data_IF_418543040915
#
_entry.id   IF_418543040915
#
_cell.length_a   1.000
_cell.length_b   1.000
_cell.length_c   1.000
_cell.angle_alpha   90.00
_cell.angle_beta   90.00
_cell.angle_gamma   90.00
#
_symmetry.space_group_name_H-M   'P 1'
#
loop_
_entity.id
_entity.type
_entity.pdbx_description
1 polymer ?
#
# COMPACT_ATOMS: atom_id res chain seq x y z
N UNK A 1 46.72 3.08 -78.74
CA UNK A 1 45.41 3.96 -78.91
C UNK A 1 44.56 2.53 -78.33
N UNK A 2 43.79 2.34 -77.07
CA UNK A 2 43.63 3.13 -76.08
C UNK A 2 42.01 2.54 -76.19
N UNK A 3 41.25 2.00 -75.18
CA UNK A 3 39.92 1.87 -74.59
C UNK A 3 39.56 0.38 -74.50
N UNK A 4 39.72 -0.58 -73.33
CA UNK A 4 39.03 -0.11 -72.60
C UNK A 4 36.93 -1.08 -72.62
N UNK A 5 37.07 -1.95 -71.58
CA UNK A 5 36.06 -2.84 -71.24
C UNK A 5 34.80 -2.17 -70.68
N UNK A 6 33.98 -1.64 -70.49
CA UNK A 6 33.31 -1.54 -69.92
C UNK A 6 31.85 -2.74 -69.91
N UNK A 7 31.52 -3.39 -68.97
CA UNK A 7 30.14 -4.09 -69.00
C UNK A 7 29.72 -3.45 -67.69
N UNK A 8 28.27 -3.23 -68.17
CA UNK A 8 27.59 -2.74 -66.88
C UNK A 8 26.83 -3.58 -66.68
N UNK A 9 26.84 -3.34 -64.76
CA UNK A 9 25.32 -3.00 -63.97
C UNK A 9 25.03 -4.60 -63.95
N UNK A 10 25.43 -4.96 -62.97
CA UNK A 10 24.15 -5.22 -62.04
C UNK A 10 24.19 -6.35 -60.74
N UNK A 11 24.58 -5.72 -59.30
CA UNK A 11 24.54 -6.75 -58.09
C UNK A 11 25.39 -6.27 -56.59
N UNK A 12 25.51 -5.02 -56.63
CA UNK A 12 26.99 -4.92 -55.64
C UNK A 12 26.27 -5.39 -54.24
N UNK A 13 27.21 -6.00 -53.74
CA UNK A 13 27.38 -6.71 -52.68
C UNK A 13 27.07 -5.12 -51.59
N UNK A 14 26.26 -5.70 -50.57
CA UNK A 14 25.54 -4.40 -49.42
C UNK A 14 25.98 -5.11 -48.48
N UNK A 15 27.53 -4.24 -48.22
CA UNK A 15 28.20 -4.36 -47.05
C UNK A 15 27.41 -4.76 -45.61
N UNK A 16 27.69 -5.83 -44.94
CA UNK A 16 27.17 -5.91 -43.47
C UNK A 16 27.75 -4.62 -42.95
N UNK A 17 27.06 -3.74 -42.24
CA UNK A 17 27.54 -2.75 -40.99
C UNK A 17 27.20 -3.21 -40.01
N UNK A 18 28.35 -4.60 -39.48
CA UNK A 18 28.49 -4.69 -37.69
C UNK A 18 28.84 -3.60 -37.11
N UNK A 19 27.88 -2.66 -37.09
CA UNK A 19 28.14 -1.02 -35.79
C UNK A 19 28.56 -1.79 -34.62
N UNK A 20 29.63 -2.03 -34.39
CA UNK A 20 29.99 -2.11 -32.91
C UNK A 20 29.31 -0.89 -32.09
N UNK A 21 28.09 -1.49 -31.10
CA UNK A 21 27.37 -0.40 -30.27
C UNK A 21 28.41 -0.04 -29.40
N UNK A 22 28.06 1.31 -30.34
CA UNK A 22 29.39 2.50 -29.13
C UNK A 22 28.43 2.92 -28.32
N UNK A 23 28.99 2.44 -27.29
CA UNK A 23 28.41 2.46 -25.59
C UNK A 23 28.41 4.10 -24.89
N UNK A 24 29.39 4.46 -25.63
CA UNK A 24 29.90 5.62 -25.41
C UNK A 24 29.18 7.14 -25.76
N UNK A 25 28.05 7.04 -26.71
CA UNK A 25 27.57 8.03 -27.24
C UNK A 25 25.64 7.44 -27.05
N UNK A 26 25.66 6.22 -26.27
CA UNK A 26 24.36 5.91 -25.66
C UNK A 26 23.90 7.35 -24.73
N UNK A 27 22.91 8.22 -25.20
CA UNK A 27 22.65 9.15 -24.03
C UNK A 27 22.13 8.48 -22.38
N UNK A 28 23.23 8.17 -21.82
CA UNK A 28 23.03 7.99 -20.60
C UNK A 28 21.74 9.05 -19.91
N UNK A 29 21.91 10.11 -19.89
CA UNK A 29 20.94 10.68 -19.23
C UNK A 29 19.46 10.46 -19.64
N UNK A 30 19.23 9.72 -21.06
CA UNK A 30 17.99 9.35 -21.68
C UNK A 30 17.25 7.86 -21.08
N UNK A 31 18.72 6.94 -20.96
CA UNK A 31 18.57 5.62 -20.31
C UNK A 31 18.91 5.78 -19.02
N UNK A 32 18.98 6.80 -18.29
CA UNK A 32 19.00 6.86 -16.79
C UNK A 32 17.42 7.56 -16.00
N UNK A 33 17.34 8.31 -17.03
CA UNK A 33 16.08 8.87 -17.10
C UNK A 33 15.05 7.68 -17.35
N UNK A 34 15.04 7.17 -18.11
CA UNK A 34 14.07 5.94 -18.57
C UNK A 34 14.12 4.62 -17.63
N UNK A 35 15.11 4.69 -16.82
CA UNK A 35 15.73 3.85 -15.62
C UNK A 35 15.14 4.31 -14.40
N UNK A 36 15.02 5.62 -14.22
CA UNK A 36 14.90 6.32 -13.02
C UNK A 36 13.47 6.56 -13.04
N UNK A 37 12.66 6.29 -14.11
CA UNK A 37 11.02 5.64 -14.13
C UNK A 37 10.69 4.39 -14.20
N UNK A 38 11.77 3.72 -14.12
CA UNK A 38 11.68 1.74 -13.75
C UNK A 38 10.78 2.27 -11.70
N UNK A 39 9.59 2.86 -11.83
CA UNK A 39 9.01 2.52 -10.87
C UNK A 39 9.44 1.04 -10.54
N UNK A 40 9.61 1.27 -9.12
CA UNK A 40 10.25 -0.63 -8.90
C UNK A 40 8.25 -1.38 -8.93
N UNK A 41 8.69 -2.34 -9.77
CA UNK A 41 7.37 -3.21 -9.86
C UNK A 41 6.70 -3.46 -8.78
N UNK A 42 5.62 -3.67 -8.76
CA UNK A 42 4.82 -3.83 -7.58
C UNK A 42 4.54 -5.64 -7.54
N UNK A 43 5.15 -6.26 -6.68
CA UNK A 43 5.30 -7.62 -6.85
C UNK A 43 4.75 -8.13 -6.11
N UNK A 44 3.15 -7.56 -5.16
CA UNK A 44 2.21 -7.85 -4.48
C UNK A 44 1.24 -7.25 -4.08
N UNK A 45 0.48 -7.17 -4.05
CA UNK A 45 -0.97 -6.31 -3.39
C UNK A 45 -1.33 -6.39 -2.15
N UNK A 46 -0.50 -5.63 -0.84
CA UNK A 46 -1.20 -6.06 0.32
C UNK A 46 -1.57 -5.16 0.62
N UNK A 47 -3.21 -5.10 1.05
CA UNK A 47 -4.14 -4.52 2.05
C UNK A 47 -3.47 -4.69 3.49
N UNK A 48 -3.14 -3.59 4.28
CA UNK A 48 -3.37 -3.66 5.41
C UNK A 48 -4.23 -2.75 6.17
N UNK A 49 -4.86 -3.04 6.65
CA UNK A 49 -6.32 -2.39 7.56
C UNK A 49 -6.46 -2.74 9.26
N UNK A 50 -5.89 -1.10 9.43
CA UNK A 50 -5.84 -1.01 11.28
C UNK A 50 -7.59 -0.65 11.29
N UNK A 51 -7.91 -1.60 12.09
CA UNK A 51 -9.01 -1.03 13.25
C UNK A 51 -9.08 -0.91 14.59
N UNK A 52 -9.23 0.62 15.05
CA UNK A 52 -8.62 0.94 16.23
C UNK A 52 -9.90 1.55 17.40
N UNK A 53 -9.84 0.68 18.26
CA UNK A 53 -10.67 1.28 19.45
C UNK A 53 -10.36 2.50 19.80
N UNK A 54 -11.51 3.34 19.94
CA UNK A 54 -11.57 4.61 20.57
C UNK A 54 -12.68 4.54 21.37
N UNK A 55 -13.24 3.75 22.15
CA UNK A 55 -13.99 4.03 23.73
C UNK A 55 -13.49 4.89 24.84
N UNK A 56 -13.98 4.69 25.61
CA UNK A 56 -13.55 5.86 26.65
C UNK A 56 -12.37 5.36 27.23
N UNK A 57 -12.38 4.33 27.74
CA UNK A 57 -10.99 3.37 28.49
C UNK A 57 -9.40 4.20 27.51
N UNK A 58 -9.59 4.53 26.25
CA UNK A 58 -8.55 4.76 25.42
C UNK A 58 -8.09 6.60 25.72
N UNK A 59 -8.82 7.15 26.80
CA UNK A 59 -8.25 8.11 27.11
C UNK A 59 -7.72 7.95 28.21
N UNK A 60 -7.74 6.45 28.85
CA UNK A 60 -6.68 6.82 30.50
C UNK A 60 -5.21 6.50 29.90
N UNK A 61 -4.37 6.66 30.83
CA UNK A 61 -2.93 6.45 31.02
C UNK A 61 -2.58 5.28 30.58
N UNK A 62 -1.59 5.12 29.63
CA UNK A 62 -0.79 3.66 29.50
C UNK A 62 0.08 3.98 30.10
N UNK A 63 1.13 2.49 30.47
CA UNK A 63 2.34 2.43 31.32
C UNK A 63 3.63 3.82 31.25
N UNK A 64 3.08 4.72 29.77
CA UNK A 64 4.24 5.48 29.42
C UNK A 64 3.78 6.75 29.86
N UNK A 65 2.46 6.78 30.44
CA UNK A 65 2.52 8.43 31.07
C UNK A 65 1.79 8.86 30.02
N UNK A 66 1.29 8.53 28.96
CA UNK A 66 0.49 9.37 27.87
C UNK A 66 -0.95 8.71 27.60
N UNK A 67 -1.98 9.01 27.13
CA UNK A 67 -2.91 8.09 26.86
C UNK A 67 -2.99 7.03 26.02
N UNK A 68 -3.90 5.52 26.13
CA UNK A 68 -3.32 4.78 25.31
C UNK A 68 -3.90 5.04 23.89
N UNK A 69 -4.90 6.00 23.34
CA UNK A 69 -5.29 6.09 22.11
C UNK A 69 -3.59 7.19 21.63
N UNK A 70 -2.97 7.49 22.48
CA UNK A 70 -1.56 8.56 21.83
C UNK A 70 -0.71 7.09 21.75
N UNK A 71 -0.73 5.89 22.63
CA UNK A 71 0.41 5.45 22.17
C UNK A 71 0.38 4.42 21.13
N UNK A 72 -0.98 4.14 20.63
CA UNK A 72 -1.30 3.53 19.84
C UNK A 72 -0.86 4.30 18.30
N UNK A 73 -1.16 5.73 18.44
CA UNK A 73 -0.71 6.98 17.70
C UNK A 73 0.79 6.72 16.79
N UNK A 74 1.21 6.49 17.97
CA UNK A 74 2.85 6.40 18.00
C UNK A 74 3.47 5.85 17.48
N UNK A 75 2.67 4.35 18.13
CA UNK A 75 3.46 2.96 17.53
C UNK A 75 3.08 3.04 16.15
N UNK A 76 1.58 2.92 15.66
CA UNK A 76 1.32 3.21 13.83
C UNK A 76 2.54 4.27 12.89
N UNK A 77 2.89 5.29 13.63
CA UNK A 77 3.97 6.11 13.16
C UNK A 77 4.95 5.53 12.88
N UNK A 78 5.32 4.90 13.61
CA UNK A 78 6.99 4.04 13.32
C UNK A 78 6.66 2.77 12.75
N UNK A 79 5.51 2.31 12.63
CA UNK A 79 5.17 0.77 11.50
C UNK A 79 4.94 1.67 10.32
N UNK A 80 4.66 2.41 9.95
CA UNK A 80 4.23 3.36 8.59
C UNK A 80 5.52 3.98 8.34
N UNK A 81 6.29 4.53 8.97
CA UNK A 81 7.70 4.83 8.65
C UNK A 81 8.90 3.41 8.19
N UNK A 82 8.07 2.77 8.99
CA UNK A 82 9.23 1.17 8.28
C UNK A 82 8.66 0.71 7.17
N UNK A 83 7.47 0.95 6.89
CA UNK A 83 6.80 0.58 5.95
C UNK A 83 7.66 1.33 4.23
N UNK A 84 7.47 2.76 4.68
CA UNK A 84 7.86 3.35 3.71
C UNK A 84 9.05 3.93 3.24
N UNK A 85 9.91 3.13 4.31
CA UNK A 85 11.56 2.65 3.87
C UNK A 85 11.87 1.61 3.43
N UNK A 86 10.78 0.59 3.28
CA UNK A 86 11.19 -1.05 3.21
C UNK A 86 11.36 -0.39 1.27
N UNK A 87 12.07 -1.58 0.65
CA UNK A 87 12.46 -1.43 -0.37
C UNK A 87 10.79 -2.09 -1.44
N UNK A 88 10.05 -2.30 -0.52
CA UNK A 88 8.70 -3.28 -1.11
C UNK A 88 7.56 -1.72 -0.64
N UNK A 89 7.54 -1.02 -0.59
CA UNK A 89 6.68 -0.04 0.03
C UNK A 89 5.66 0.44 -1.01
N UNK A 90 5.62 -0.12 -2.70
CA UNK A 90 4.97 -0.08 -3.35
C UNK A 90 3.54 -1.17 -3.15
N UNK A 91 4.16 -1.96 -2.30
CA UNK A 91 3.22 -2.95 -2.23
C UNK A 91 1.96 -3.40 -1.16
N UNK A 92 2.06 -1.82 -0.19
CA UNK A 92 1.62 -1.91 0.75
C UNK A 92 0.27 -0.67 0.39
N UNK A 93 -0.57 -1.27 0.57
CA UNK A 93 -2.45 -0.09 0.38
C UNK A 93 -2.58 -0.15 1.94
N UNK A 94 -2.82 0.67 2.76
CA UNK A 94 -3.01 1.01 4.07
C UNK A 94 -4.79 1.88 4.14
N UNK A 95 -5.36 1.25 4.83
CA UNK A 95 -6.85 2.00 5.41
C UNK A 95 -6.52 1.95 6.83
N UNK A 96 -7.35 3.02 7.85
CA UNK A 96 -7.82 3.09 9.12
C UNK A 96 -8.92 3.01 9.57
N UNK A 97 -9.22 2.39 10.03
CA UNK A 97 -10.89 2.47 10.81
C UNK A 97 -10.82 2.77 12.12
N UNK A 98 -11.45 3.53 12.91
CA UNK A 98 -11.93 4.14 13.98
C UNK A 98 -13.13 3.17 14.75
N UNK A 99 -13.11 2.96 15.70
CA UNK A 99 -15.01 2.32 16.17
C UNK A 99 -14.87 2.22 17.94
N UNK A 100 -15.91 3.01 18.27
CA UNK A 100 -16.59 2.98 19.41
C UNK A 100 -18.09 2.51 19.50
N UNK A 101 -18.90 2.77 19.73
CA UNK A 101 -20.57 2.83 18.99
C UNK A 101 -21.04 2.33 17.85
N UNK A 102 -20.27 3.27 17.18
CA UNK A 102 -20.11 3.47 15.30
C UNK A 102 -19.08 3.31 14.97
N UNK A 103 -18.46 3.40 13.63
CA UNK A 103 -17.71 3.39 13.45
C UNK A 103 -17.62 4.72 12.41
N UNK A 104 -15.86 4.79 11.94
CA UNK A 104 -15.56 5.91 10.67
C UNK A 104 -13.96 5.27 10.35
N UNK A 105 -14.31 5.75 9.02
CA UNK A 105 -12.78 6.14 8.33
C UNK A 105 -12.01 7.32 8.24
N UNK A 106 -11.00 6.86 9.18
CA UNK A 106 -9.63 7.66 9.64
C UNK A 106 -9.31 8.10 7.53
N UNK A 107 -9.02 7.28 7.13
CA UNK A 107 -9.05 7.71 5.78
C UNK A 107 -9.25 5.78 5.19
N UNK A 108 -9.90 6.11 3.88
CA UNK A 108 -9.82 5.14 2.23
C UNK A 108 -8.54 4.80 2.57
N UNK A 109 -8.46 3.43 1.66
CA UNK A 109 -7.37 2.96 1.15
C UNK A 109 -6.12 4.04 0.38
N UNK A 110 -5.73 3.93 0.88
CA UNK A 110 -4.24 5.07 -0.08
C UNK A 110 -2.88 3.79 -0.36
N UNK A 111 -1.88 4.23 -0.85
CA UNK A 111 -0.62 3.83 -1.14
C UNK A 111 -0.18 3.79 0.14
N UNK A 112 0.93 2.95 0.86
CA UNK A 112 1.98 3.90 1.76
C UNK A 112 2.82 5.02 1.79
N UNK A 113 3.23 4.84 0.55
CA UNK A 113 3.83 6.61 0.45
C UNK A 113 2.79 7.84 0.70
N UNK A 114 1.51 7.64 0.18
CA UNK A 114 0.65 8.45 0.14
C UNK A 114 0.18 9.44 1.64
N UNK A 115 0.36 8.94 2.83
CA UNK A 115 0.05 8.94 3.85
C UNK A 115 1.04 9.89 4.09
N UNK A 116 0.54 11.17 5.09
CA UNK A 116 1.48 11.87 5.37
C UNK A 116 1.74 11.90 6.61
N UNK A 117 2.80 12.10 7.03
CA UNK A 117 4.05 12.10 8.37
C UNK A 117 3.22 12.72 9.91
N UNK A 118 2.64 13.54 9.16
CA UNK A 118 1.58 14.47 10.31
C UNK A 118 -0.02 13.89 10.48
N UNK A 119 -0.30 13.40 9.78
CA UNK A 119 -1.72 11.93 9.64
C UNK A 119 -1.53 11.75 11.18
N UNK A 120 -2.35 12.30 12.09
CA UNK A 120 -2.97 11.46 13.22
C UNK A 120 -3.88 10.08 13.34
N UNK A 121 -3.43 9.20 13.84
CA UNK A 121 -3.62 8.18 14.03
C UNK A 121 -4.79 7.90 15.51
N UNK A 122 -4.79 8.50 15.93
CA UNK A 122 -5.12 8.89 17.75
C UNK A 122 -6.53 8.39 17.48
N UNK A 123 -7.82 7.59 17.42
CA UNK A 123 -8.85 7.02 17.59
C UNK A 123 -9.85 8.52 17.84
N UNK A 124 -9.27 9.02 19.22
CA UNK A 124 -10.51 9.69 20.00
C UNK A 124 -9.99 10.99 18.70
N UNK A 125 -9.48 11.42 18.01
CA UNK A 125 -9.68 12.70 17.58
C UNK A 125 -10.86 12.54 16.11
N UNK A 126 -11.11 11.26 16.49
CA UNK A 126 -12.11 11.14 15.06
C UNK A 126 -13.79 10.71 15.43
N UNK A 127 -13.16 9.85 16.38
CA UNK A 127 -14.54 9.36 16.90
C UNK A 127 -15.44 9.70 18.07
N UNK A 128 -16.27 10.14 18.89
CA UNK A 128 -16.64 10.06 20.27
C UNK A 128 -16.90 9.00 21.19
N UNK A 129 -16.33 8.71 21.60
CA UNK A 129 -16.10 7.76 23.32
C UNK A 129 -17.41 7.66 23.19
N UNK A 130 -17.78 6.38 23.77
CA UNK A 130 -19.03 5.55 24.06
C UNK A 130 -19.17 3.75 24.86
N UNK A 131 -18.94 2.93 23.07
CA UNK A 131 -18.80 2.08 23.33
C UNK A 131 -18.07 1.15 22.35
N UNK A 132 -17.82 -0.28 22.86
CA UNK A 132 -17.08 -1.45 22.06
C UNK A 132 -17.53 -2.20 21.18
N UNK A 133 -18.51 -1.65 20.04
CA UNK A 133 -19.26 -2.21 18.94
C UNK A 133 -18.46 -2.41 18.02
N UNK A 134 -17.76 -3.43 17.56
CA UNK A 134 -17.22 -3.57 16.28
C UNK A 134 -17.56 -4.34 15.30
N UNK A 135 -18.66 -4.85 15.14
CA UNK A 135 -19.70 -5.28 14.27
C UNK A 135 -19.84 -4.42 12.84
N UNK A 136 -19.82 -3.44 12.99
CA UNK A 136 -20.45 -2.44 12.20
C UNK A 136 -18.82 -2.32 11.23
N UNK A 137 -17.87 -2.15 12.07
CA UNK A 137 -16.75 -1.68 11.16
C UNK A 137 -16.03 -2.70 10.62
N UNK A 138 -16.90 -3.85 11.38
CA UNK A 138 -16.08 -5.70 10.43
C UNK A 138 -16.73 -6.05 9.20
N UNK A 139 -18.13 -5.38 9.24
CA UNK A 139 -18.78 -5.23 7.64
C UNK A 139 -17.93 -4.44 7.19
N UNK A 140 -17.67 -2.99 7.13
CA UNK A 140 -17.33 -2.55 6.51
C UNK A 140 -15.97 -3.13 5.79
N UNK A 141 -14.98 -3.18 6.85
CA UNK A 141 -13.74 -3.90 6.24
C UNK A 141 -13.70 -5.10 5.36
N UNK A 142 -15.14 -5.34 5.47
CA UNK A 142 -15.02 -7.04 4.67
C UNK A 142 -15.16 -6.58 3.41
N UNK A 143 -16.27 -5.05 2.89
CA UNK A 143 -16.22 -4.12 1.86
C UNK A 143 -15.66 -4.09 1.55
N UNK A 144 -14.51 -3.38 2.17
CA UNK A 144 -13.04 -3.07 1.80
C UNK A 144 -12.29 -4.04 0.68
N UNK A 145 -12.12 -5.11 1.76
CA UNK A 145 -11.42 -6.54 0.80
C UNK A 145 -12.06 -6.86 -0.39
N UNK A 146 -13.03 -7.06 -0.31
CA UNK A 146 -13.97 -7.51 -1.42
C UNK A 146 -13.61 -6.96 -2.47
N UNK A 147 -13.77 -5.27 -2.41
CA UNK A 147 -13.33 -4.72 -3.64
C UNK A 147 -12.32 -3.97 -3.89
N UNK A 148 -11.50 -4.07 -2.95
CA UNK A 148 -9.51 -4.57 -3.07
C UNK A 148 -9.52 -5.60 -3.70
N UNK A 149 -9.98 -6.62 -3.57
CA UNK A 149 -9.60 -8.18 -4.28
C UNK A 149 -10.09 -8.13 -5.86
N UNK A 150 -11.33 -7.44 -6.07
CA UNK A 150 -12.08 -7.20 -7.03
C UNK A 150 -11.49 -6.41 -7.74
N UNK A 151 -10.65 -5.22 -7.30
CA UNK A 151 -9.72 -3.82 -8.19
C UNK A 151 -8.61 -5.18 -8.57
N UNK A 152 -7.87 -5.92 -8.01
CA UNK A 152 -6.67 -6.17 -8.21
C UNK A 152 -7.45 -7.88 -8.33
N UNK A 153 -7.97 -8.46 -9.14
CA UNK A 153 -8.12 -9.56 -9.29
C UNK A 153 -7.15 -9.88 -10.15
N UNK A 154 -6.96 -11.50 -10.25
CA UNK A 154 -5.98 -11.95 -10.96
C UNK A 154 -3.70 -11.38 -10.39
N UNK A 155 -3.69 -11.02 -9.97
CA UNK A 155 -2.94 -10.28 -9.03
C UNK A 155 -2.37 -10.96 -7.62
N UNK A 156 -1.71 -11.17 -7.50
CA UNK A 156 -1.28 -11.60 -6.09
C UNK A 156 -1.71 -10.92 -4.98
N UNK A 157 -2.56 -10.93 -4.68
CA UNK A 157 -3.31 -9.72 -3.35
C UNK A 157 -3.86 -10.71 -2.11
N UNK A 158 -3.41 -9.74 -0.74
CA UNK A 158 -3.66 -10.40 0.23
C UNK A 158 -4.36 -9.02 1.34
N UNK A 159 -5.11 -9.29 1.90
CA UNK A 159 -5.67 -8.59 3.20
C UNK A 159 -4.92 -8.92 4.66
N UNK A 160 -4.62 -8.36 5.08
CA UNK A 160 -4.19 -8.08 6.81
C UNK A 160 -4.67 -6.66 7.59
N UNK A 161 -6.04 -7.89 8.54
CA UNK A 161 -6.33 -6.96 9.17
C UNK A 161 -6.21 -7.04 10.62
N UNK A 162 -5.53 -5.92 11.38
CA UNK A 162 -4.92 -5.29 12.63
C UNK A 162 -5.84 -4.45 13.33
N UNK A 163 -6.65 -5.40 14.71
CA UNK A 163 -7.83 -5.12 15.23
C UNK A 163 -7.18 -4.79 16.72
N UNK A 164 -7.26 -3.76 17.51
CA UNK A 164 -7.04 -2.87 18.41
C UNK A 164 -7.45 -2.64 19.18
N UNK A 165 -7.76 -3.73 20.62
CA UNK A 165 -8.87 -2.96 21.21
C UNK A 165 -8.34 -3.32 23.04
N UNK A 166 -8.47 -2.42 23.61
CA UNK A 166 -7.91 -2.74 25.22
C UNK A 166 -9.09 -2.96 26.16
N UNK A 167 -10.46 -3.26 25.65
CA UNK A 167 -11.63 -3.54 26.23
C UNK A 167 -12.39 -4.97 25.85
N UNK A 168 -13.44 -5.43 26.51
CA UNK A 168 -14.36 -6.38 25.90
C UNK A 168 -15.08 -5.91 24.62
N UNK A 169 -15.20 -6.13 23.74
CA UNK A 169 -16.05 -6.65 22.27
C UNK A 169 -17.66 -6.83 22.96
N UNK A 170 -18.74 -5.88 23.04
CA UNK A 170 -19.66 -5.89 23.07
C UNK A 170 -20.73 -6.70 22.42
N UNK A 171 -20.38 -6.55 21.18
CA UNK A 171 -21.27 -7.42 19.86
C UNK A 171 -20.33 -8.88 19.79
N UNK A 172 -19.93 -9.68 20.28
CA UNK A 172 -18.32 -10.25 20.45
C UNK A 172 -19.03 -11.29 19.22
N UNK A 173 -19.89 -11.86 19.32
CA UNK A 173 -21.13 -13.11 18.78
C UNK A 173 -21.36 -12.55 17.18
N UNK A 174 -21.38 -11.52 16.94
CA UNK A 174 -21.73 -10.85 15.40
C UNK A 174 -20.66 -10.50 15.23
N UNK A 175 -19.88 -10.00 15.94
CA UNK A 175 -18.42 -9.87 15.06
C UNK A 175 -17.59 -11.04 14.64
N UNK A 176 -17.66 -12.02 15.41
CA UNK A 176 -16.72 -13.05 15.31
C UNK A 176 -17.96 -13.89 13.85
N UNK A 177 -18.76 -14.09 13.92
CA UNK A 177 -19.19 -14.29 12.65
C UNK A 177 -18.76 -14.07 11.19
N UNK A 178 -18.85 -12.71 11.68
CA UNK A 178 -18.04 -12.09 10.01
C UNK A 178 -16.33 -11.83 10.04
N UNK A 179 -16.08 -11.85 11.33
CA UNK A 179 -14.51 -12.50 11.44
C UNK A 179 -14.36 -13.86 10.15
N UNK A 180 -15.08 -14.99 11.03
CA UNK A 180 -14.81 -16.24 10.24
C UNK A 180 -15.51 -16.30 8.52
N UNK A 181 -15.86 -15.24 8.33
CA UNK A 181 -16.60 -15.23 6.69
C UNK A 181 -15.58 -14.64 6.09
N UNK A 182 -14.46 -13.27 6.68
CA UNK A 182 -13.28 -12.77 6.24
C UNK A 182 -12.14 -13.71 5.78
N UNK A 183 -12.03 -14.48 6.70
CA UNK A 183 -11.13 -15.52 7.17
C UNK A 183 -11.28 -16.96 5.75
N UNK A 184 -12.11 -16.49 4.85
CA UNK A 184 -12.29 -17.45 3.95
C UNK A 184 -12.42 -17.08 2.58
#
# INVERSE_FOLDING_TARGET
MSKELQKQGKGGLKNSRIGKLDLLNINTSALSACLNDIAIPRLFYQLVIFVIDGSNSMNENSKNGVSKAQEIDNGIKLILERLKKSKNHNSFDICFLSFSEDFIDIFSVKNVKDISSNQSFNPLNYIKPKGTKLFGALMHTKEIINNYSLKNKGKNCQALIQILSDGAISDYDQSIKIINEIKK
#
